data_IF_485277725035
#
_entry.id   IF_485277725035
#
_cell.length_a   1.000
_cell.length_b   1.000
_cell.length_c   1.000
_cell.angle_alpha   90.00
_cell.angle_beta   90.00
_cell.angle_gamma   90.00
#
_symmetry.space_group_name_H-M   'P 1'
#
loop_
_entity.id
_entity.type
_entity.pdbx_description
1 polymer ?
#
# COMPACT_ATOMS: atom_id res chain seq x y z
N UNK A 1 8.53 51.22 -11.33
CA UNK A 1 9.03 50.15 -12.46
C UNK A 1 8.13 49.36 -11.18
N UNK A 2 6.78 49.33 -11.31
CA UNK A 2 6.41 48.10 -10.71
C UNK A 2 6.42 46.45 -10.86
N UNK A 3 6.42 45.95 -9.85
CA UNK A 3 7.14 44.24 -10.34
C UNK A 3 5.17 43.45 -9.79
N UNK A 4 4.48 43.16 -10.61
CA UNK A 4 3.14 42.55 -10.53
C UNK A 4 3.31 41.12 -9.81
N UNK A 5 3.01 41.13 -9.07
CA UNK A 5 2.50 39.63 -8.21
C UNK A 5 1.62 39.23 -8.63
N UNK A 6 1.83 37.91 -9.53
CA UNK A 6 1.01 36.91 -10.40
C UNK A 6 0.47 36.00 -9.04
N UNK A 7 -0.60 36.15 -8.99
CA UNK A 7 -1.77 34.93 -8.19
C UNK A 7 -1.69 33.43 -8.48
N UNK A 8 -1.10 32.66 -8.17
CA UNK A 8 -1.22 31.36 -8.94
C UNK A 8 -2.33 30.95 -7.91
N UNK A 9 -3.40 30.45 -9.11
CA UNK A 9 -4.77 30.48 -8.52
C UNK A 9 -4.75 28.47 -8.17
N UNK A 10 -4.80 28.15 -6.80
CA UNK A 10 -4.68 26.85 -6.60
C UNK A 10 -5.57 25.84 -6.63
N UNK A 11 -5.86 25.46 -7.82
CA UNK A 11 -7.16 24.46 -8.19
C UNK A 11 -6.98 23.34 -7.81
N UNK A 12 -8.06 23.50 -6.53
CA UNK A 12 -8.08 21.99 -5.71
C UNK A 12 -9.10 20.86 -6.92
N UNK A 13 -8.25 19.81 -6.81
CA UNK A 13 -8.91 18.81 -7.48
C UNK A 13 -9.37 18.12 -6.72
N UNK A 14 -10.68 18.51 -6.21
CA UNK A 14 -11.52 17.43 -5.46
C UNK A 14 -11.90 16.46 -5.85
N UNK A 15 -11.51 14.98 -5.70
CA UNK A 15 -12.10 13.96 -6.21
C UNK A 15 -13.31 13.48 -5.94
N UNK A 16 -14.14 14.10 -6.09
CA UNK A 16 -15.91 13.78 -5.20
C UNK A 16 -16.45 13.68 -6.50
N UNK A 17 -17.15 12.16 -7.01
CA UNK A 17 -18.73 12.23 -7.07
C UNK A 17 -19.24 12.10 -8.79
N UNK A 18 -19.36 11.09 -9.08
CA UNK A 18 -21.25 10.92 -9.56
C UNK A 18 -21.26 9.64 -10.21
N UNK A 19 -22.18 8.69 -10.17
CA UNK A 19 -22.90 8.50 -10.83
C UNK A 19 -23.42 7.03 -9.77
N UNK A 20 -25.06 7.38 -9.85
CA UNK A 20 -26.16 6.57 -8.84
C UNK A 20 -26.51 4.91 -10.17
N UNK A 21 -26.73 4.20 -9.83
CA UNK A 21 -26.89 2.11 -10.46
C UNK A 21 -28.50 2.66 -11.17
N UNK A 22 -28.14 2.26 -12.73
CA UNK A 22 -28.47 1.68 -13.66
C UNK A 22 -28.56 0.15 -13.23
N UNK A 23 -29.34 -0.60 -12.54
CA UNK A 23 -29.63 -1.96 -12.75
C UNK A 23 -30.14 -2.40 -14.35
N UNK A 24 -29.25 -3.05 -14.88
CA UNK A 24 -29.54 -3.97 -16.38
C UNK A 24 -28.90 -5.56 -16.15
N UNK A 25 -29.00 -6.43 -15.94
CA UNK A 25 -28.65 -7.90 -15.75
C UNK A 25 -28.09 -8.32 -16.34
N UNK A 26 -27.49 -9.35 -16.03
CA UNK A 26 -26.94 -10.90 -17.00
C UNK A 26 -25.89 -10.55 -18.12
N UNK A 27 -24.06 -11.03 -17.75
CA UNK A 27 -24.19 -12.53 -18.28
C UNK A 27 -22.76 -13.57 -17.05
N UNK A 28 -22.99 -13.76 -16.70
CA UNK A 28 -21.80 -14.85 -15.73
C UNK A 28 -20.75 -15.44 -16.79
N UNK A 29 -19.83 -15.19 -16.49
CA UNK A 29 -18.51 -15.38 -16.69
C UNK A 29 -17.55 -15.66 -15.37
N UNK A 30 -18.19 -16.71 -14.69
CA UNK A 30 -17.03 -17.20 -13.50
C UNK A 30 -15.29 -17.39 -14.16
N UNK A 31 -14.70 -16.79 -13.08
CA UNK A 31 -12.99 -17.65 -12.78
C UNK A 31 -12.04 -16.37 -13.32
N UNK A 32 -11.46 -16.10 -12.00
CA UNK A 32 -10.37 -16.35 -11.18
C UNK A 32 -10.15 -16.26 -9.40
N UNK A 33 -10.10 -17.20 -9.63
CA UNK A 33 -10.17 -16.98 -7.63
C UNK A 33 -8.31 -17.76 -7.56
N UNK A 34 -7.58 -16.48 -7.84
CA UNK A 34 -6.05 -17.35 -7.49
C UNK A 34 -6.18 -17.59 -5.73
N UNK A 35 -6.15 -18.87 -5.42
CA UNK A 35 -5.85 -19.52 -4.43
C UNK A 35 -4.57 -19.34 -4.07
N UNK A 36 -3.68 -18.47 -3.47
CA UNK A 36 -2.66 -18.47 -2.95
C UNK A 36 -2.05 -19.18 -1.96
N UNK A 37 -0.53 -19.89 -1.74
CA UNK A 37 -0.20 -20.89 -0.83
C UNK A 37 -0.15 -20.51 0.31
N UNK A 38 -1.15 -20.90 1.45
CA UNK A 38 -1.02 -20.75 3.00
C UNK A 38 0.42 -21.26 3.38
N UNK A 39 1.15 -20.76 3.84
CA UNK A 39 2.59 -21.08 4.84
C UNK A 39 2.31 -21.60 6.01
N UNK A 40 3.20 -22.97 6.43
CA UNK A 40 2.17 -23.37 7.92
C UNK A 40 2.65 -22.06 9.12
N UNK A 41 1.28 -22.35 9.92
CA UNK A 41 1.75 -21.36 10.75
C UNK A 41 2.55 -21.69 11.92
N UNK A 42 3.01 -20.26 12.53
CA UNK A 42 4.01 -20.92 13.86
C UNK A 42 3.23 -20.43 14.57
N UNK A 43 2.99 -21.41 15.87
CA UNK A 43 2.01 -21.46 16.96
C UNK A 43 2.73 -20.49 17.86
N UNK A 44 1.29 -19.05 17.92
CA UNK A 44 2.03 -18.30 18.91
C UNK A 44 2.34 -18.36 20.00
N UNK A 45 2.66 -17.61 21.03
CA UNK A 45 3.06 -18.13 22.83
C UNK A 45 1.72 -17.44 23.04
N UNK A 46 1.55 -17.95 24.24
CA UNK A 46 0.10 -18.56 25.09
C UNK A 46 0.02 -16.76 25.71
N UNK A 47 -1.67 -16.43 25.24
CA UNK A 47 -1.37 -14.80 25.62
C UNK A 47 -1.65 -13.72 24.32
N UNK A 48 -1.32 -14.22 23.17
CA UNK A 48 -0.88 -13.72 22.14
C UNK A 48 -2.43 -13.77 20.85
N UNK A 49 -2.57 -12.54 20.39
CA UNK A 49 -4.12 -13.26 19.24
C UNK A 49 -3.32 -13.28 17.99
N UNK A 50 -3.99 -13.69 17.14
CA UNK A 50 -3.87 -13.30 15.30
C UNK A 50 -5.03 -12.37 14.97
N UNK A 51 -5.15 -11.55 14.05
CA UNK A 51 -5.63 -10.29 13.80
C UNK A 51 -5.79 -10.52 12.30
N UNK A 52 -7.07 -10.45 11.47
CA UNK A 52 -7.38 -10.43 10.17
C UNK A 52 -6.65 -8.79 10.29
N UNK A 53 -4.88 -8.45 9.43
CA UNK A 53 -5.48 -7.07 9.02
C UNK A 53 -5.36 -6.81 7.58
N UNK A 54 -5.86 -6.06 7.79
CA UNK A 54 -6.26 -5.97 5.60
C UNK A 54 -5.49 -4.56 4.99
N UNK A 55 -4.57 -4.45 4.22
CA UNK A 55 -4.29 -3.26 3.53
C UNK A 55 -5.17 -3.52 2.00
N UNK A 56 -5.75 -2.25 1.93
CA UNK A 56 -6.38 -1.94 0.65
C UNK A 56 -5.19 -1.54 -0.53
N UNK A 57 -5.60 -1.61 -1.76
CA UNK A 57 -5.21 -1.11 -2.73
C UNK A 57 -5.88 -0.21 -3.76
N UNK A 58 -6.32 0.55 -3.70
CA UNK A 58 -7.25 1.17 -4.78
C UNK A 58 -6.35 1.33 -6.08
N UNK A 59 -7.47 0.71 -7.15
CA UNK A 59 -6.60 1.18 -8.48
C UNK A 59 -7.62 1.29 -10.00
N UNK A 60 -7.93 1.85 -10.55
CA UNK A 60 -8.45 1.98 -12.13
C UNK A 60 -7.86 0.19 -12.74
N UNK A 61 -6.84 0.96 -12.72
CA UNK A 61 -5.98 -0.59 -13.47
C UNK A 61 -6.40 -2.04 -13.13
N UNK A 62 -6.19 -2.77 -14.04
CA UNK A 62 -5.81 -4.29 -13.62
C UNK A 62 -5.00 -4.42 -12.63
N UNK A 63 -4.98 -5.07 -11.45
CA UNK A 63 -4.38 -5.25 -10.17
C UNK A 63 -4.22 -6.68 -9.81
N UNK A 64 -3.48 -6.74 -9.22
CA UNK A 64 -3.31 -7.92 -8.55
C UNK A 64 -2.39 -8.38 -7.58
N UNK A 65 -1.92 -9.13 -6.19
CA UNK A 65 -0.91 -9.48 -5.54
C UNK A 65 -0.46 -10.63 -5.73
N UNK A 66 0.89 -11.65 -5.61
CA UNK A 66 0.87 -12.74 -5.17
C UNK A 66 2.11 -12.84 -4.20
N UNK A 67 2.21 -13.21 -2.87
CA UNK A 67 2.76 -13.93 -2.15
C UNK A 67 3.72 -14.39 -2.10
N UNK A 68 4.99 -14.39 -2.20
CA UNK A 68 6.13 -15.09 -2.35
C UNK A 68 6.19 -15.91 -1.38
N UNK A 69 5.90 -16.29 -0.10
CA UNK A 69 6.21 -16.78 1.10
C UNK A 69 7.56 -15.90 1.83
N UNK A 70 7.86 -15.00 1.85
CA UNK A 70 8.90 -14.30 2.43
C UNK A 70 8.13 -12.89 3.27
N UNK A 71 8.48 -13.30 4.34
CA UNK A 71 7.67 -12.63 5.98
C UNK A 71 8.85 -12.16 6.65
N UNK A 72 8.49 -11.67 7.84
CA UNK A 72 9.30 -11.19 9.00
C UNK A 72 7.98 -11.02 10.05
N UNK A 73 8.24 -11.65 10.90
CA UNK A 73 6.92 -10.89 12.41
C UNK A 73 7.54 -10.70 13.90
N UNK A 74 7.62 -10.26 14.48
CA UNK A 74 7.85 -9.63 15.84
C UNK A 74 7.96 -11.22 16.74
N UNK A 75 9.12 -11.26 16.78
CA UNK A 75 8.87 -13.05 17.58
C UNK A 75 7.96 -12.73 18.85
N UNK A 76 7.54 -14.79 18.71
CA UNK A 76 6.47 -15.02 19.26
C UNK A 76 5.12 -14.76 19.26
N UNK A 77 4.73 -13.76 18.08
CA UNK A 77 3.87 -13.77 17.56
C UNK A 77 2.95 -14.25 16.29
N UNK A 78 1.70 -14.53 16.35
CA UNK A 78 1.23 -15.91 15.65
C UNK A 78 1.27 -15.14 14.14
N UNK A 79 1.55 -16.38 12.86
CA UNK A 79 1.71 -15.79 11.79
C UNK A 79 0.61 -17.14 10.69
N UNK A 80 -0.46 -16.79 10.19
CA UNK A 80 -1.79 -17.25 9.77
C UNK A 80 -1.83 -16.86 8.23
N UNK A 81 -0.79 -16.52 7.68
CA UNK A 81 -0.36 -16.46 5.93
C UNK A 81 -1.09 -14.71 5.36
N UNK A 82 -0.78 -15.29 4.03
CA UNK A 82 -1.79 -13.72 3.24
C UNK A 82 -2.58 -14.26 2.41
N UNK A 83 -3.71 -13.49 2.05
CA UNK A 83 -4.45 -13.74 1.23
C UNK A 83 -5.10 -12.57 0.26
N UNK A 84 -5.29 -13.05 -0.95
CA UNK A 84 -6.25 -11.15 -1.14
C UNK A 84 -7.27 -11.75 -2.13
N UNK A 85 -7.99 -10.56 -1.99
CA UNK A 85 -9.70 -10.08 -2.80
C UNK A 85 -9.67 -9.40 -3.44
N UNK A 86 -10.97 -9.16 -3.94
CA UNK A 86 -11.55 -7.87 -4.65
C UNK A 86 -11.66 -7.31 -3.45
N UNK A 87 -10.76 -5.30 -3.60
CA UNK A 87 -11.07 -4.64 -2.24
C UNK A 87 -10.63 -3.47 -2.81
N UNK A 88 -10.84 -2.30 -1.81
CA UNK A 88 -9.99 -0.91 -2.38
C UNK A 88 -11.09 -0.05 -3.51
N UNK A 89 -11.00 1.09 -3.63
CA UNK A 89 -11.46 2.14 -4.20
C UNK A 89 -11.05 1.98 -5.80
N UNK A 90 -12.02 2.30 -6.68
CA UNK A 90 -11.62 2.38 -8.17
C UNK A 90 -12.14 1.17 -9.52
N UNK A 91 -12.58 0.51 -8.82
CA UNK A 91 -13.29 -0.51 -9.34
C UNK A 91 -12.74 -1.28 -9.62
N UNK A 92 -11.36 -1.60 -9.50
CA UNK A 92 -10.23 -2.30 -10.15
C UNK A 92 -9.29 -2.94 -8.93
N UNK A 93 -9.32 -2.25 -7.84
CA UNK A 93 -8.55 -2.61 -6.59
C UNK A 93 -8.71 -3.82 -5.72
N UNK A 94 -7.93 -4.53 -5.05
CA UNK A 94 -7.71 -5.38 -4.33
C UNK A 94 -7.55 -5.25 -2.60
N UNK A 95 -7.65 -6.11 -1.81
CA UNK A 95 -7.57 -6.44 -0.37
C UNK A 95 -6.53 -7.36 -0.36
N UNK A 96 -5.60 -7.17 0.96
CA UNK A 96 -4.18 -7.95 0.96
C UNK A 96 -5.02 -8.22 2.23
N UNK A 97 -4.81 -9.20 2.79
CA UNK A 97 -5.13 -9.91 4.17
C UNK A 97 -4.13 -10.12 4.62
N UNK A 98 -3.21 -9.88 5.87
CA UNK A 98 -2.18 -10.90 6.41
C UNK A 98 -2.85 -11.22 8.16
N UNK A 99 -3.02 -12.38 8.04
CA UNK A 99 -3.50 -13.44 9.13
C UNK A 99 -1.99 -12.66 10.33
N UNK A 100 -2.12 -12.49 11.51
CA UNK A 100 -1.09 -12.29 12.32
C UNK A 100 -1.22 -11.33 12.96
N UNK A 101 -0.53 -11.37 14.27
CA UNK A 101 -0.08 -11.27 15.85
C UNK A 101 0.32 -9.62 15.30
N UNK A 102 0.05 -8.13 16.53
CA UNK A 102 0.10 -7.09 16.72
C UNK A 102 1.79 -6.09 17.16
N UNK A 103 2.20 -7.22 17.54
CA UNK A 103 3.25 -6.44 18.33
C UNK A 103 4.53 -5.93 17.79
N UNK A 104 4.56 -4.66 17.44
CA UNK A 104 5.94 -3.63 16.84
C UNK A 104 7.20 -4.37 17.76
N UNK A 105 8.26 -4.17 16.81
CA UNK A 105 9.17 -4.76 17.05
C UNK A 105 10.57 -4.31 15.88
N UNK A 106 11.97 -3.81 16.16
CA UNK A 106 12.60 -3.31 15.47
C UNK A 106 12.91 -4.73 14.49
N UNK A 107 12.73 -5.61 14.59
CA UNK A 107 13.13 -6.93 13.93
C UNK A 107 12.38 -7.25 12.14
N UNK A 108 10.74 -6.73 12.50
CA UNK A 108 10.58 -7.06 11.43
C UNK A 108 10.55 -5.27 10.48
N UNK A 109 11.42 -4.09 11.56
CA UNK A 109 11.46 -3.11 10.44
C UNK A 109 12.49 -3.12 9.84
N UNK A 110 13.90 -3.53 10.31
CA UNK A 110 14.66 -4.25 10.02
C UNK A 110 15.04 -4.76 8.58
N UNK A 111 14.32 -5.79 8.88
CA UNK A 111 13.85 -6.59 7.71
C UNK A 111 13.43 -5.97 6.06
N UNK A 112 12.18 -5.46 6.54
CA UNK A 112 11.74 -4.47 5.91
C UNK A 112 12.64 -3.63 4.79
N UNK A 113 13.27 -2.60 6.05
CA UNK A 113 14.18 -1.33 5.59
C UNK A 113 15.48 -2.10 4.63
N UNK A 114 15.73 -3.40 4.85
CA UNK A 114 16.91 -4.08 3.81
C UNK A 114 16.30 -4.55 2.50
N UNK A 115 14.93 -4.38 2.35
CA UNK A 115 14.40 -4.35 1.04
C UNK A 115 14.04 -3.46 -0.22
N UNK A 116 13.79 -2.32 0.98
CA UNK A 116 13.56 -1.01 -0.19
C UNK A 116 14.17 0.25 0.46
N UNK A 117 14.42 0.80 -0.83
CA UNK A 117 15.45 2.29 -0.73
C UNK A 117 14.08 3.22 -0.54
N UNK A 118 12.67 3.26 -0.93
CA UNK A 118 12.12 4.16 -0.91
C UNK A 118 10.51 3.89 -0.03
N UNK A 119 10.78 3.65 1.19
CA UNK A 119 9.55 3.42 1.48
C UNK A 119 8.11 4.58 1.28
N UNK A 120 7.14 4.03 1.68
CA UNK A 120 5.60 4.98 1.39
C UNK A 120 4.79 4.76 2.76
N UNK A 121 4.82 5.50 3.46
CA UNK A 121 3.29 4.94 4.76
C UNK A 121 1.77 5.54 4.86
N UNK A 122 0.87 4.87 5.00
CA UNK A 122 -0.28 5.80 4.73
C UNK A 122 -0.16 5.90 6.69
N UNK A 123 -0.86 7.12 6.90
CA UNK A 123 -1.21 7.78 8.32
C UNK A 123 0.12 8.23 8.89
N UNK A 124 1.62 8.59 8.12
CA UNK A 124 2.74 8.82 8.64
C UNK A 124 3.68 9.92 7.70
N UNK A 125 4.39 10.57 8.36
CA UNK A 125 5.00 11.87 7.82
C UNK A 125 6.37 11.43 6.65
N UNK A 126 6.76 12.45 5.81
CA UNK A 126 7.52 12.38 4.50
C UNK A 126 8.44 11.56 4.22
N UNK A 127 9.65 11.07 5.72
CA UNK A 127 10.92 10.99 6.03
C UNK A 127 11.53 9.73 6.68
N UNK A 128 10.51 9.06 7.14
CA UNK A 128 11.17 7.73 7.84
C UNK A 128 10.83 6.37 6.89
N UNK A 129 12.32 5.42 7.65
CA UNK A 129 11.90 3.94 7.47
C UNK A 129 11.36 3.82 8.81
N UNK A 130 9.94 2.85 8.66
CA UNK A 130 9.59 2.37 10.46
C UNK A 130 10.71 2.12 11.02
N UNK A 131 10.53 2.59 12.54
CA UNK A 131 11.56 1.82 13.78
C UNK A 131 11.09 0.80 14.24
N UNK A 132 9.80 0.59 14.39
CA UNK A 132 9.15 -0.71 14.63
C UNK A 132 7.68 -1.20 13.69
N UNK A 133 7.85 -2.49 13.45
CA UNK A 133 7.03 -3.04 12.90
C UNK A 133 6.06 -4.43 12.98
N UNK A 134 4.52 -4.71 12.91
CA UNK A 134 4.27 -5.60 13.95
C UNK A 134 4.46 -6.54 12.87
N UNK A 135 4.75 -6.69 11.50
CA UNK A 135 5.65 -7.78 10.54
C UNK A 135 6.19 -6.63 8.97
N UNK A 136 6.22 -7.64 8.25
CA UNK A 136 6.69 -7.48 7.27
C UNK A 136 6.20 -9.00 5.91
N UNK A 137 6.04 -8.19 4.67
CA UNK A 137 6.14 -9.57 3.62
C UNK A 137 6.80 -9.33 2.49
N UNK A 138 7.05 -9.59 1.61
CA UNK A 138 7.07 -9.82 0.46
C UNK A 138 6.40 -10.39 -1.08
N UNK A 139 6.05 -9.60 -2.05
CA UNK A 139 5.43 -10.36 -2.67
C UNK A 139 5.30 -9.66 -3.99
N UNK A 140 4.52 -9.81 -5.43
CA UNK A 140 4.98 -9.03 -6.61
C UNK A 140 3.33 -8.76 -6.82
N UNK A 141 3.63 -7.30 -6.54
CA UNK A 141 2.12 -6.02 -7.40
C UNK A 141 2.18 -6.55 -9.01
N UNK A 142 1.30 -7.15 -9.42
CA UNK A 142 1.43 -6.98 -10.75
C UNK A 142 0.41 -5.66 -11.46
N UNK A 143 0.39 -5.06 -12.06
CA UNK A 143 -0.53 -4.11 -12.63
C UNK A 143 -0.29 -4.41 -14.10
N UNK A 144 -1.69 -3.83 -14.61
CA UNK A 144 -1.52 -4.33 -16.32
C UNK A 144 -1.19 -5.89 -17.07
N UNK A 145 -0.58 -6.84 -15.94
CA UNK A 145 -0.02 -7.95 -16.39
C UNK A 145 1.40 -7.50 -16.39
N UNK A 146 2.16 -6.69 -15.63
CA UNK A 146 3.74 -6.27 -15.71
C UNK A 146 3.63 -6.42 -14.12
N UNK A 147 4.78 -7.35 -13.87
CA UNK A 147 4.85 -7.54 -12.29
C UNK A 147 6.18 -7.00 -12.02
N UNK A 148 5.76 -6.40 -10.43
CA UNK A 148 6.48 -5.41 -10.04
C UNK A 148 6.88 -5.89 -8.15
N UNK A 149 8.28 -6.17 -8.22
CA UNK A 149 8.22 -7.19 -6.55
C UNK A 149 8.17 -5.66 -5.29
N UNK A 150 7.62 -6.19 -4.50
CA UNK A 150 7.05 -4.87 -3.43
C UNK A 150 7.49 -5.51 -2.43
N UNK A 151 7.71 -4.97 -1.26
CA UNK A 151 7.76 -5.03 0.07
C UNK A 151 6.18 -4.37 0.64
N UNK A 152 5.53 -5.31 2.00
CA UNK A 152 4.32 -4.49 2.66
C UNK A 152 5.12 -4.49 4.18
N UNK A 153 4.45 -3.64 4.91
CA UNK A 153 4.48 -3.52 6.80
C UNK A 153 3.31 -3.59 7.11
N UNK A 154 3.52 -3.41 8.38
CA UNK A 154 2.24 -3.13 8.70
C UNK A 154 3.33 -2.63 10.57
N UNK A 155 2.82 -1.80 11.42
CA UNK A 155 3.27 -0.70 12.23
C UNK A 155 2.45 -0.62 13.12
N UNK A 156 2.06 0.36 14.22
CA UNK A 156 1.46 1.32 15.16
C UNK A 156 2.04 2.55 15.23
N UNK A 157 1.28 3.67 15.26
CA UNK A 157 1.57 4.95 16.19
C UNK A 157 0.47 5.37 16.52
N UNK A 158 0.61 5.71 17.56
CA UNK A 158 0.06 6.00 19.04
C UNK A 158 -1.11 4.50 19.00
N UNK A 159 -2.55 4.55 18.92
CA UNK A 159 -3.48 3.82 18.98
C UNK A 159 -3.84 3.11 17.42
N UNK A 160 -3.42 3.72 16.36
CA UNK A 160 -3.81 3.14 15.00
C UNK A 160 -2.96 2.27 14.84
N UNK A 161 -2.73 1.63 13.18
CA UNK A 161 -1.81 0.91 12.39
C UNK A 161 -1.38 1.60 11.36
N UNK A 162 -0.29 1.99 11.02
CA UNK A 162 -0.17 1.85 9.80
C UNK A 162 0.45 1.08 9.16
N UNK A 163 0.52 1.66 7.21
CA UNK A 163 0.79 0.51 6.66
C UNK A 163 1.99 1.29 5.78
N UNK A 164 3.31 0.29 5.02
CA UNK A 164 4.39 0.69 4.68
C UNK A 164 4.09 -0.01 3.16
N UNK A 165 4.41 0.80 2.46
CA UNK A 165 4.87 0.15 0.89
C UNK A 165 6.06 0.66 0.68
N UNK A 166 7.43 -0.59 -0.22
CA UNK A 166 8.41 -0.09 -0.66
C UNK A 166 8.57 -1.01 -2.01
N UNK A 167 9.29 -0.67 -3.44
CA UNK A 167 10.05 -1.28 -4.10
C UNK A 167 10.81 -1.93 -3.87
N UNK A 168 11.20 -3.27 -4.38
CA UNK A 168 12.30 -3.99 -4.26
C UNK A 168 13.06 -3.64 -5.31
N UNK A 169 14.48 -3.81 -5.69
CA UNK A 169 15.66 -3.54 -6.55
C UNK A 169 15.53 -2.15 -6.87
N UNK A 170 16.11 -1.99 -7.80
CA UNK A 170 16.60 -0.58 -8.35
C UNK A 170 15.65 -0.17 -9.26
N UNK A 171 15.81 1.38 -9.24
CA UNK A 171 14.69 1.81 -10.19
C UNK A 171 13.37 2.22 -9.42
N UNK A 172 13.12 1.58 -8.64
CA UNK A 172 11.79 2.90 -7.41
C UNK A 172 12.53 4.04 -7.80
N UNK A 173 11.62 4.83 -7.86
CA UNK A 173 11.62 6.26 -7.01
C UNK A 173 10.82 7.03 -6.47
N UNK A 174 10.98 7.68 -4.97
CA UNK A 174 9.89 8.10 -3.89
C UNK A 174 9.39 9.75 -4.26
N UNK A 175 9.05 10.23 -3.81
CA UNK A 175 8.83 11.45 -4.11
C UNK A 175 7.47 11.74 -3.16
N UNK A 176 7.23 13.23 -3.16
CA UNK A 176 5.95 13.65 -2.73
C UNK A 176 5.32 14.80 -3.76
N UNK A 177 3.61 14.90 -3.22
CA UNK A 177 3.14 15.93 -4.29
C UNK A 177 2.53 16.44 -3.46
N UNK A 178 2.67 17.80 -3.31
CA UNK A 178 1.73 18.35 -2.40
C UNK A 178 2.22 19.59 -1.28
N UNK A 179 1.55 20.85 -1.73
CA UNK A 179 2.60 22.10 -0.47
C UNK A 179 2.18 22.05 0.92
N UNK A 180 1.31 21.30 1.22
CA UNK A 180 0.94 21.85 2.82
C UNK A 180 0.31 20.27 3.25
N UNK A 181 0.85 20.30 4.86
CA UNK A 181 1.34 19.17 5.53
C UNK A 181 0.05 18.45 5.99
N UNK A 182 -1.30 19.62 5.17
CA UNK A 182 -2.69 18.44 5.27
C UNK A 182 -3.02 17.64 4.12
N UNK A 183 -2.09 17.97 3.17
CA UNK A 183 -2.03 17.10 1.72
C UNK A 183 -1.24 16.52 0.57
N UNK A 184 0.31 16.03 1.97
CA UNK A 184 0.40 15.68 1.28
C UNK A 184 0.58 14.06 0.92
N UNK A 185 1.15 14.18 -0.27
CA UNK A 185 0.46 12.63 -1.32
C UNK A 185 2.32 12.14 -1.39
N UNK A 186 2.66 11.00 -0.42
CA UNK A 186 3.87 10.44 -0.91
C UNK A 186 3.38 8.90 -1.72
N UNK A 187 4.81 8.96 -2.86
CA UNK A 187 4.32 8.34 -3.92
C UNK A 187 5.87 7.46 -4.08
N UNK A 188 5.63 6.30 -4.50
CA UNK A 188 6.67 5.51 -5.09
C UNK A 188 6.54 5.39 -6.63
N UNK A 189 7.10 5.17 -7.30
CA UNK A 189 7.04 5.03 -8.57
C UNK A 189 7.92 3.55 -8.78
N UNK A 190 7.36 2.84 -10.25
CA UNK A 190 7.52 1.86 -11.14
C UNK A 190 8.80 2.25 -11.47
N UNK A 191 10.01 1.32 -11.35
CA UNK A 191 11.04 1.01 -12.38
C UNK A 191 10.71 1.83 -13.80
N UNK A 192 10.04 1.34 -14.63
CA UNK A 192 9.52 1.57 -15.95
C UNK A 192 8.77 3.17 -15.77
N UNK A 193 8.83 3.56 -14.78
CA UNK A 193 8.10 4.98 -14.35
C UNK A 193 6.69 5.22 -15.27
N UNK A 194 5.78 3.75 -15.35
CA UNK A 194 4.49 3.97 -15.67
C UNK A 194 3.53 4.32 -14.48
N UNK A 195 3.95 3.81 -13.60
CA UNK A 195 2.49 3.52 -12.78
C UNK A 195 3.26 4.07 -11.26
N UNK A 196 2.43 5.11 -10.53
CA UNK A 196 2.98 5.43 -8.99
C UNK A 196 1.94 4.69 -7.89
N UNK A 197 2.36 3.94 -6.78
CA UNK A 197 1.49 3.72 -5.65
C UNK A 197 1.94 4.99 -4.34
N UNK A 198 0.81 5.87 -4.11
CA UNK A 198 0.34 6.50 -3.46
C UNK A 198 -0.26 6.28 -2.07
N UNK A 199 0.46 7.66 -1.39
CA UNK A 199 -0.12 7.28 0.48
C UNK A 199 -0.97 8.44 0.62
N UNK A 200 -2.01 8.62 0.90
CA UNK A 200 -2.48 9.96 1.85
C UNK A 200 -2.66 9.92 3.05
N UNK A 201 -2.00 10.82 3.34
CA UNK A 201 -1.52 11.05 5.22
C UNK A 201 -3.37 10.71 5.92
N UNK A 202 -4.20 11.43 5.41
CA UNK A 202 -5.62 11.14 5.79
C UNK A 202 -6.24 9.31 5.53
N UNK A 203 -5.12 8.57 4.56
CA UNK A 203 -6.20 7.59 4.74
C UNK A 203 -5.87 6.48 5.66
N UNK A 204 -6.74 5.66 5.98
CA UNK A 204 -6.43 4.67 6.80
C UNK A 204 -6.47 3.26 5.85
N UNK A 205 -5.51 2.39 6.01
CA UNK A 205 -5.53 1.30 5.40
C UNK A 205 -5.23 1.05 4.21
N UNK A 206 -4.60 1.98 3.83
CA UNK A 206 -5.13 2.70 1.82
C UNK A 206 -3.90 3.26 1.20
N UNK A 207 -3.93 2.61 0.28
CA UNK A 207 -2.95 3.39 -0.94
C UNK A 207 -3.93 3.44 -2.48
N UNK A 208 -3.13 4.67 -3.17
CA UNK A 208 -3.51 4.18 -4.87
C UNK A 208 -2.68 3.70 -5.62
N UNK A 209 -2.99 3.42 -6.61
CA UNK A 209 -2.01 3.01 -7.99
C UNK A 209 -2.85 3.98 -9.03
N UNK A 210 -1.89 4.58 -9.60
CA UNK A 210 -2.11 5.24 -10.96
C UNK A 210 -0.99 5.80 -11.53
N UNK A 211 -1.67 6.34 -12.50
CA UNK A 211 -0.10 6.36 -13.81
C UNK A 211 0.62 7.55 -13.02
N UNK A 212 2.04 7.26 -12.89
CA UNK A 212 3.25 8.14 -12.74
C UNK A 212 3.33 9.96 -13.16
N UNK A 213 2.10 9.69 -14.67
CA UNK A 213 2.48 10.97 -15.18
C UNK A 213 1.77 12.22 -14.06
N UNK A 214 0.53 11.31 -13.63
CA UNK A 214 0.23 12.75 -12.51
C UNK A 214 1.11 13.31 -11.23
N UNK A 215 2.00 12.47 -11.10
CA UNK A 215 3.13 12.80 -9.68
C UNK A 215 4.18 13.79 -10.47
N UNK A 216 4.64 13.83 -11.59
CA UNK A 216 5.99 14.32 -12.14
C UNK A 216 5.83 15.72 -12.58
N UNK A 217 4.52 16.47 -12.45
CA UNK A 217 4.09 17.59 -13.05
C UNK A 217 4.34 18.94 -11.88
N UNK A 218 5.51 18.73 -10.88
CA UNK A 218 5.12 19.86 -10.01
C UNK A 218 6.32 20.93 -10.39
#
# INVERSE_FOLDING_TARGET
>A
MIRSLGTIAATAVALVGMATPVLAATDSVAGSATTTASAPAVPGLVGVSEHSNVLELGSSQAVSFTWDGGYSITEGQPWGGVTTGSGGQGGNGISITVEAGREGSAGPAAWFSQRTASPIADDEGVENFPEELNFALTGTLTINGTGYPIVIGQGHSGYNNNWWIGGQGEGWKGGVYGTSMLTDVMYTTTPDGKYAIAAETAMMNQFGIADASLFNGG
#
